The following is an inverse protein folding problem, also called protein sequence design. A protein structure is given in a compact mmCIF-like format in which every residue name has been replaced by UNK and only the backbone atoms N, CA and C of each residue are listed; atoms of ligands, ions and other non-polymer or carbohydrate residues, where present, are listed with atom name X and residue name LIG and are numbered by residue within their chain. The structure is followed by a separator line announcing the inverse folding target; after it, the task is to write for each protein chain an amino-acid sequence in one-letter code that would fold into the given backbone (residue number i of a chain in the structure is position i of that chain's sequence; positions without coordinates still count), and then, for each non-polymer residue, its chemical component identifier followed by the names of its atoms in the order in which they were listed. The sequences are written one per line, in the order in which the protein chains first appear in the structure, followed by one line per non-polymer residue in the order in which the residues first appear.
data_IF_347691653582
#
_entry.id   IF_347691653582
#
_cell.length_a   1.000
_cell.length_b   1.000
_cell.length_c   1.000
_cell.angle_alpha   90.00
_cell.angle_beta   90.00
_cell.angle_gamma   90.00
#
_symmetry.space_group_name_H-M   'P 1'
#
loop_
_entity.id
_entity.type
_entity.pdbx_description
1 polymer ?
#
# COMPACT_ATOMS: atom_id res chain seq x y z
N UNK A 1 15.15 0.64 -29.23
CA UNK A 1 16.40 0.10 -28.87
C UNK A 1 15.48 -1.49 -27.41
N UNK A 2 15.43 -2.49 -27.73
CA UNK A 2 14.12 -3.58 -26.91
C UNK A 2 15.50 -3.64 -25.98
N UNK A 3 14.52 -3.62 -24.81
CA UNK A 3 14.80 -3.74 -23.18
C UNK A 3 14.66 -5.56 -23.08
N UNK A 4 15.81 -5.93 -23.08
CA UNK A 4 15.51 -6.84 -22.15
C UNK A 4 14.74 -7.20 -20.92
N UNK A 5 14.14 -8.18 -21.01
CA UNK A 5 13.17 -8.48 -20.06
C UNK A 5 13.36 -10.25 -19.38
N UNK A 6 12.43 -10.49 -17.91
CA UNK A 6 12.66 -11.72 -17.68
C UNK A 6 12.92 -13.05 -18.52
N UNK A 7 11.88 -12.79 -19.19
CA UNK A 7 11.48 -14.21 -19.99
C UNK A 7 12.72 -14.36 -21.02
N UNK A 8 13.54 -13.29 -21.54
CA UNK A 8 14.87 -13.67 -22.24
C UNK A 8 16.00 -13.71 -21.93
N UNK A 9 16.19 -13.47 -20.80
CA UNK A 9 17.03 -14.16 -19.36
C UNK A 9 16.61 -15.38 -19.52
N UNK A 10 15.64 -15.80 -19.03
CA UNK A 10 15.07 -17.55 -18.94
C UNK A 10 15.48 -17.89 -20.45
N UNK A 11 15.40 -17.73 -21.39
CA UNK A 11 15.46 -18.10 -22.62
C UNK A 11 16.59 -18.29 -22.95
N UNK A 12 17.96 -17.06 -22.63
CA UNK A 12 19.45 -17.55 -22.43
C UNK A 12 20.17 -18.09 -21.54
N UNK A 13 19.34 -18.70 -20.56
CA UNK A 13 19.86 -19.16 -19.60
C UNK A 13 19.18 -20.89 -19.72
N UNK A 14 18.41 -21.27 -20.59
CA UNK A 14 17.87 -22.07 -21.08
C UNK A 14 16.77 -22.96 -19.78
N UNK A 15 16.45 -22.01 -18.78
CA UNK A 15 15.82 -21.83 -17.50
C UNK A 15 14.30 -21.24 -17.31
N UNK A 16 13.28 -21.80 -16.84
CA UNK A 16 11.92 -21.16 -16.66
C UNK A 16 11.94 -19.86 -16.09
N UNK A 17 11.48 -18.66 -16.40
CA UNK A 17 10.86 -17.95 -15.45
C UNK A 17 11.14 -17.84 -14.24
N UNK A 18 10.33 -18.45 -13.81
CA UNK A 18 9.89 -19.29 -11.90
C UNK A 18 11.50 -19.39 -11.52
N UNK A 19 12.70 -20.21 -12.32
CA UNK A 19 14.34 -20.58 -11.82
C UNK A 19 14.77 -19.18 -11.32
N UNK A 20 13.89 -18.04 -12.14
CA UNK A 20 15.02 -16.85 -12.51
C UNK A 20 14.73 -16.31 -11.90
N UNK A 21 13.36 -16.14 -11.50
CA UNK A 21 12.58 -15.37 -10.20
C UNK A 21 12.99 -16.14 -8.57
N UNK A 22 13.15 -17.43 -8.74
CA UNK A 22 14.15 -17.94 -7.57
C UNK A 22 15.58 -17.39 -7.38
N UNK A 23 16.31 -17.36 -8.29
CA UNK A 23 17.54 -16.64 -8.24
C UNK A 23 17.75 -15.45 -8.07
N UNK A 24 17.06 -14.30 -8.35
CA UNK A 24 16.90 -13.06 -8.07
C UNK A 24 16.58 -12.78 -6.79
N UNK A 25 15.40 -13.78 -6.04
CA UNK A 25 15.42 -13.86 -4.96
C UNK A 25 16.47 -14.19 -3.35
N UNK A 26 17.41 -15.01 -4.45
CA UNK A 26 18.03 -15.80 -3.45
C UNK A 26 17.20 -16.95 -2.30
N UNK A 27 16.06 -17.75 -3.05
CA UNK A 27 15.50 -18.58 -2.98
C UNK A 27 16.27 -19.86 -2.56
N UNK A 28 15.90 -20.67 -1.48
CA UNK A 28 16.89 -21.77 -0.55
C UNK A 28 16.90 -22.67 -1.52
N UNK A 29 15.93 -23.31 -2.19
CA UNK A 29 15.85 -24.08 -2.93
C UNK A 29 16.57 -24.36 -4.48
N UNK A 30 16.93 -23.02 -4.91
CA UNK A 30 18.06 -22.84 -6.22
C UNK A 30 19.39 -23.33 -5.91
N UNK A 31 19.26 -24.14 -7.02
CA UNK A 31 21.11 -24.98 -6.95
C UNK A 31 22.15 -23.03 -7.72
N UNK A 32 23.33 -23.71 -6.68
CA UNK A 32 23.94 -22.52 -6.42
C UNK A 32 24.48 -22.44 -7.56
N UNK A 33 25.03 -23.62 -8.76
CA UNK A 33 25.19 -22.94 -9.88
C UNK A 33 24.49 -22.66 -10.96
N UNK A 34 23.19 -23.02 -11.06
CA UNK A 34 22.23 -22.40 -11.83
C UNK A 34 21.79 -21.15 -11.40
N UNK A 35 21.87 -20.67 -10.38
CA UNK A 35 21.98 -19.24 -10.13
C UNK A 35 23.38 -18.35 -10.26
N UNK A 36 24.49 -19.12 -10.33
CA UNK A 36 25.49 -18.41 -10.75
C UNK A 36 25.31 -17.82 -12.57
N UNK A 37 25.07 -18.86 -12.80
CA UNK A 37 24.77 -18.58 -14.24
C UNK A 37 23.73 -18.10 -14.38
N UNK A 38 22.37 -17.71 -13.74
CA UNK A 38 21.80 -16.67 -13.82
C UNK A 38 21.89 -15.14 -13.94
N UNK A 39 23.13 -14.95 -12.48
CA UNK A 39 23.40 -13.72 -12.11
C UNK A 39 24.40 -13.55 -13.63
N UNK A 40 25.02 -14.47 -13.80
CA UNK A 40 26.07 -14.01 -14.75
C UNK A 40 25.32 -13.36 -16.15
N UNK A 41 24.18 -13.68 -17.03
CA UNK A 41 23.57 -13.55 -17.66
C UNK A 41 22.86 -11.93 -17.60
N UNK A 42 22.17 -12.07 -15.84
CA UNK A 42 21.78 -10.90 -15.74
C UNK A 42 23.10 -9.23 -16.05
N UNK A 43 24.05 -9.63 -15.50
CA UNK A 43 25.11 -8.99 -15.26
C UNK A 43 25.66 -8.63 -16.82
N UNK A 44 25.84 -9.46 -17.89
CA UNK A 44 26.18 -9.19 -19.06
C UNK A 44 25.08 -8.40 -19.73
N UNK A 45 24.05 -8.95 -20.05
CA UNK A 45 23.06 -7.83 -20.68
C UNK A 45 22.67 -6.77 -20.19
N UNK A 46 22.77 -6.48 -19.06
CA UNK A 46 22.61 -5.42 -18.25
C UNK A 46 20.92 -5.37 -17.85
N UNK A 47 20.43 -6.20 -17.12
CA UNK A 47 18.80 -6.31 -17.25
C UNK A 47 18.85 -6.14 -15.85
N UNK A 48 18.30 -4.86 -15.85
CA UNK A 48 17.77 -4.45 -14.16
C UNK A 48 16.33 -4.93 -13.65
N UNK A 49 16.54 -5.99 -12.74
CA UNK A 49 15.26 -6.69 -12.46
C UNK A 49 14.05 -5.56 -12.38
N UNK A 50 13.17 -5.43 -12.74
CA UNK A 50 12.15 -4.42 -12.14
C UNK A 50 11.45 -4.82 -10.97
N UNK A 51 11.39 -5.05 -9.96
CA UNK A 51 10.98 -4.67 -8.86
C UNK A 51 9.49 -4.61 -8.79
N UNK A 52 9.42 -2.99 -9.90
CA UNK A 52 8.23 -2.67 -10.02
C UNK A 52 6.66 -3.10 -10.14
N UNK A 53 7.38 -4.39 -11.23
CA UNK A 53 5.88 -5.47 -12.11
C UNK A 53 5.14 -6.08 -10.72
N UNK A 54 6.00 -6.73 -9.94
CA UNK A 54 5.80 -7.45 -8.61
C UNK A 54 5.37 -6.84 -7.65
N UNK A 55 5.79 -5.01 -7.37
CA UNK A 55 4.87 -4.83 -6.46
C UNK A 55 3.66 -4.03 -7.14
N UNK A 56 3.08 -3.67 -8.38
CA UNK A 56 2.07 -4.06 -9.29
C UNK A 56 1.16 -4.58 -8.57
N UNK A 57 1.37 -6.00 -8.18
CA UNK A 57 0.56 -7.17 -7.92
C UNK A 57 0.28 -7.25 -6.38
N UNK A 58 1.31 -6.51 -5.73
CA UNK A 58 0.62 -6.35 -4.33
C UNK A 58 0.47 -4.63 -4.03
N UNK A 59 -0.19 -4.42 -4.45
CA UNK A 59 -0.68 -2.93 -4.08
C UNK A 59 -1.44 -2.76 -2.73
N UNK A 60 -0.87 -2.98 -2.00
CA UNK A 60 -1.40 -3.10 -0.75
C UNK A 60 -0.35 -1.93 0.28
N UNK A 61 -0.85 -0.97 -0.43
CA UNK A 61 -0.10 0.24 0.33
C UNK A 61 -0.21 -0.19 1.76
N UNK A 62 1.16 -0.32 2.63
CA UNK A 62 1.06 0.05 3.79
C UNK A 62 0.68 1.41 4.26
N UNK A 63 -0.12 1.92 4.34
CA UNK A 63 -0.87 2.70 4.34
C UNK A 63 -1.90 3.06 5.33
N UNK A 64 -2.29 3.66 6.31
CA UNK A 64 -3.69 4.11 7.11
C UNK A 64 -3.45 6.04 6.61
N UNK A 65 -4.74 6.44 6.30
CA UNK A 65 -4.83 7.52 6.30
C UNK A 65 -6.11 8.22 7.02
N UNK A 66 -5.91 9.17 7.38
CA UNK A 66 -6.97 10.08 8.84
C UNK A 66 -7.19 11.54 7.69
N UNK A 67 -8.46 11.54 7.91
CA UNK A 67 -9.21 12.28 7.02
C UNK A 67 -9.48 13.28 8.49
N UNK A 68 -9.58 15.02 8.00
CA UNK A 68 -9.27 15.66 9.36
C UNK A 68 -10.40 16.54 8.76
N UNK A 69 -11.59 16.73 9.46
CA UNK A 69 -12.43 17.79 9.03
C UNK A 69 -12.09 18.87 10.40
N UNK A 70 -11.85 20.25 10.10
CA UNK A 70 -11.34 21.13 10.94
C UNK A 70 -10.29 21.30 11.50
N UNK A 71 -8.80 21.01 10.24
CA UNK A 71 -7.69 20.90 10.95
C UNK A 71 -7.41 21.98 11.98
N UNK A 72 -7.74 22.83 11.86
CA UNK A 72 -7.51 24.14 13.14
C UNK A 72 -7.92 23.77 14.28
N UNK A 73 -8.53 23.03 14.41
CA UNK A 73 -9.09 23.01 16.18
C UNK A 73 -8.00 22.18 16.51
N UNK A 74 -7.14 22.98 18.07
CA UNK A 74 -6.54 22.40 18.93
C UNK A 74 -6.19 20.91 19.27
N UNK A 75 -7.82 20.62 19.53
CA UNK A 75 -8.07 19.32 20.18
C UNK A 75 -7.58 18.51 19.37
N UNK A 76 -7.03 18.46 18.18
CA UNK A 76 -6.58 17.32 17.17
C UNK A 76 -5.70 16.87 17.48
N UNK A 77 -4.68 17.96 17.94
CA UNK A 77 -3.03 18.06 17.50
C UNK A 77 -2.60 17.02 17.86
N UNK A 78 -2.81 16.94 19.62
CA UNK A 78 -2.70 15.28 20.38
C UNK A 78 -3.05 14.35 19.89
N UNK A 79 -4.39 13.69 19.50
CA UNK A 79 -4.85 12.82 18.45
C UNK A 79 -3.29 12.60 17.36
N UNK A 80 -3.14 13.73 16.49
CA UNK A 80 -2.54 13.42 15.29
C UNK A 80 -1.28 12.95 15.57
N UNK A 81 -0.78 13.30 16.74
CA UNK A 81 0.69 12.78 17.16
C UNK A 81 0.48 11.46 17.93
N UNK A 82 -0.77 10.95 18.52
CA UNK A 82 -1.16 10.08 18.45
C UNK A 82 -1.03 8.97 17.45
N UNK A 83 -1.63 8.91 16.47
CA UNK A 83 -1.95 8.57 15.32
C UNK A 83 -0.92 8.20 14.56
N UNK A 84 0.68 9.31 14.58
CA UNK A 84 1.67 9.13 14.31
C UNK A 84 2.38 8.45 14.44
N UNK A 85 2.48 8.31 15.77
CA UNK A 85 3.31 7.32 16.69
C UNK A 85 2.72 6.22 16.43
N UNK A 86 1.79 5.78 16.46
CA UNK A 86 1.25 4.36 16.62
C UNK A 86 1.11 3.64 15.38
N UNK A 87 0.83 4.55 14.36
CA UNK A 87 1.03 3.82 12.87
C UNK A 87 2.44 3.71 12.61
N UNK A 88 3.24 4.51 13.00
CA UNK A 88 5.04 4.44 12.35
C UNK A 88 5.52 3.33 13.06
N UNK A 89 5.31 2.86 14.52
CA UNK A 89 5.19 1.97 15.42
C UNK A 89 4.83 0.37 14.59
N UNK A 90 3.98 0.10 14.20
CA UNK A 90 3.39 -0.50 13.18
C UNK A 90 3.81 -0.94 11.58
N UNK A 91 5.13 0.26 11.33
CA UNK A 91 5.71 0.35 9.85
C UNK A 91 4.67 0.27 8.33
N UNK A 92 3.70 1.39 9.08
CA UNK A 92 2.11 1.97 7.99
C UNK A 92 2.72 3.56 8.02
N UNK A 93 2.44 3.51 6.42
CA UNK A 93 2.83 5.37 6.27
C UNK A 93 1.08 5.84 6.51
N UNK A 94 2.05 6.71 7.09
CA UNK A 94 0.40 8.04 7.71
C UNK A 94 0.41 9.09 6.84
N UNK A 95 -0.71 8.90 6.85
CA UNK A 95 -1.39 10.05 5.44
C UNK A 95 -2.41 10.44 6.12
N UNK A 96 -1.95 12.10 6.16
CA UNK A 96 -2.58 13.22 6.90
C UNK A 96 -3.30 13.88 5.29
N UNK A 97 -5.28 13.79 5.66
CA UNK A 97 -5.64 14.28 4.36
C UNK A 97 -6.72 15.69 4.81
N UNK A 98 -6.98 16.75 4.71
CA UNK A 98 -7.34 17.80 4.88
C UNK A 98 -9.15 17.28 4.62
N UNK A 99 -9.98 17.60 5.02
CA UNK A 99 -11.56 18.12 4.29
C UNK A 99 -12.12 19.50 4.92
N UNK A 100 -12.36 20.00 3.97
CA UNK A 100 -12.63 21.66 4.11
C UNK A 100 -14.36 21.57 4.24
N UNK A 101 -15.01 22.42 4.87
CA UNK A 101 -16.04 22.54 5.81
C UNK A 101 -17.03 22.39 4.37
N UNK A 102 -16.90 22.57 3.61
CA UNK A 102 -17.88 22.38 2.68
C UNK A 102 -17.96 21.62 1.70
N UNK A 103 -16.77 20.16 1.67
CA UNK A 103 -16.44 18.85 1.29
C UNK A 103 -17.31 17.51 1.81
N UNK A 104 -17.63 17.44 1.02
CA UNK A 104 -18.54 15.25 1.61
C UNK A 104 -16.83 14.62 2.05
N UNK A 105 -16.87 14.11 3.16
CA UNK A 105 -15.61 13.44 3.52
C UNK A 105 -15.69 12.01 2.90
N UNK A 106 -16.95 11.90 2.16
CA UNK A 106 -16.85 10.50 1.79
C UNK A 106 -16.45 9.88 -0.01
N UNK A 107 -16.37 11.40 -0.85
CA UNK A 107 -15.90 11.52 -1.82
C UNK A 107 -14.41 11.72 -2.12
N UNK A 108 -14.02 12.92 -0.59
CA UNK A 108 -12.39 13.04 -0.33
C UNK A 108 -12.05 11.49 0.01
N UNK A 109 -12.40 10.83 0.91
CA UNK A 109 -12.08 9.17 1.17
C UNK A 109 -11.96 8.09 -0.10
N UNK A 110 -12.59 8.71 -1.01
CA UNK A 110 -12.99 8.07 -2.45
C UNK A 110 -11.92 7.80 -3.86
N UNK A 111 -11.73 9.55 -3.24
CA UNK A 111 -10.43 9.47 -4.20
C UNK A 111 -9.06 9.30 -3.77
N UNK A 112 -9.04 9.40 -2.43
CA UNK A 112 -8.08 9.12 -1.78
C UNK A 112 -7.73 7.29 -1.84
N UNK A 113 -8.63 6.93 -1.93
CA UNK A 113 -8.75 4.96 -1.98
C UNK A 113 -8.48 5.05 -3.48
N UNK A 114 -8.78 5.58 -4.39
CA UNK A 114 -8.59 5.24 -6.00
C UNK A 114 -6.77 5.77 -5.97
N UNK A 115 -6.25 6.43 -5.33
CA UNK A 115 -5.17 7.19 -5.84
C UNK A 115 -4.28 6.50 -4.90
N UNK A 116 -4.25 6.58 -3.67
CA UNK A 116 -3.24 5.71 -2.48
C UNK A 116 -3.35 4.75 -1.91
N UNK A 117 -4.40 4.19 -2.20
CA UNK A 117 -5.16 2.41 -1.96
C UNK A 117 -5.10 2.57 -0.55
N UNK A 118 -4.85 2.62 0.55
CA UNK A 118 -4.82 2.94 1.91
C UNK A 118 -5.27 1.52 2.61
N UNK A 119 -4.53 1.31 3.58
CA UNK A 119 -4.96 0.13 4.11
C UNK A 119 -6.47 -0.10 5.24
N UNK A 120 -6.36 1.36 5.76
CA UNK A 120 -7.49 1.78 6.70
C UNK A 120 -7.53 3.17 6.28
N UNK A 121 -8.65 3.91 6.75
CA UNK A 121 -9.15 5.29 6.94
C UNK A 121 -9.40 5.87 8.13
N UNK A 122 -9.29 6.25 8.76
CA UNK A 122 -10.01 7.06 9.83
C UNK A 122 -10.63 8.21 9.73
N UNK A 123 -12.09 8.48 10.47
CA UNK A 123 -12.89 10.06 10.05
C UNK A 123 -12.45 10.92 10.97
N UNK A 124 -12.03 11.99 11.38
CA UNK A 124 -11.68 12.65 12.57
C UNK A 124 -12.39 14.40 12.36
N UNK A 125 -13.52 14.51 13.11
CA UNK A 125 -14.28 15.71 12.85
C UNK A 125 -15.36 15.59 11.82
N UNK A 126 -16.26 16.09 11.97
CA UNK A 126 -17.39 15.87 11.10
C UNK A 126 -18.69 15.42 11.84
N UNK A 127 -20.01 16.19 11.71
CA UNK A 127 -20.95 15.92 11.40
C UNK A 127 -20.90 14.29 10.56
N UNK A 128 -20.89 13.01 11.30
CA UNK A 128 -21.20 11.76 11.04
C UNK A 128 -22.75 12.73 11.11
N UNK A 129 -23.47 12.87 10.08
CA UNK A 129 -25.35 13.00 9.54
C UNK A 129 -25.11 11.70 9.21
N UNK A 130 -25.05 10.66 10.03
CA UNK A 130 -25.93 8.65 9.94
C UNK A 130 -26.94 9.08 8.89
N UNK A 131 -26.89 9.13 7.70
CA UNK A 131 -27.80 8.71 7.15
C UNK A 131 -27.96 6.88 7.14
N UNK A 132 -28.85 6.88 8.71
CA UNK A 132 -29.49 5.83 8.93
C UNK A 132 -30.46 5.13 7.56
N UNK A 133 -29.73 4.47 7.08
CA UNK A 133 -30.34 3.09 6.02
C UNK A 133 -30.27 2.59 7.12
N UNK A 134 -31.62 2.50 7.93
CA UNK A 134 -31.98 1.57 9.16
C UNK A 134 -30.92 0.43 9.88
N UNK A 135 -30.75 0.80 10.78
CA UNK A 135 -30.96 0.72 12.13
C UNK A 135 -30.43 1.19 13.45
N UNK A 136 -32.13 0.94 14.36
CA UNK A 136 -31.65 2.28 15.12
C UNK A 136 -30.86 2.20 16.50
N UNK A 137 -30.83 3.06 17.44
CA UNK A 137 -30.63 3.05 18.78
C UNK A 137 -29.35 3.94 18.69
N UNK A 138 -29.22 4.75 19.25
CA UNK A 138 -27.79 5.84 19.11
C UNK A 138 -26.64 4.73 20.55
N UNK A 139 -25.45 5.06 19.87
CA UNK A 139 -24.13 5.76 20.40
C UNK A 139 -23.24 5.68 19.71
N UNK A 140 -23.15 6.93 20.82
CA UNK A 140 -21.41 7.78 20.25
C UNK A 140 -20.21 6.52 19.38
N UNK A 141 -20.35 6.61 18.51
CA UNK A 141 -19.34 5.58 18.07
C UNK A 141 -18.37 5.79 16.82
N UNK A 142 -17.33 6.20 17.09
CA UNK A 142 -16.11 5.93 16.64
C UNK A 142 -15.93 4.81 15.88
N UNK A 143 -16.98 4.58 14.35
CA UNK A 143 -16.94 4.24 13.69
C UNK A 143 -15.32 3.57 12.81
N UNK A 144 -14.75 2.74 13.37
CA UNK A 144 -13.28 2.10 12.95
C UNK A 144 -13.49 0.87 12.24
N UNK A 145 -14.28 1.43 10.58
CA UNK A 145 -14.67 0.54 9.98
C UNK A 145 -13.29 -0.67 9.47
N UNK A 146 -12.65 -1.82 9.97
CA UNK A 146 -11.82 -2.25 9.44
C UNK A 146 -12.34 -3.04 8.41
N UNK A 147 -11.91 -3.11 7.17
CA UNK A 147 -12.29 -4.19 6.41
C UNK A 147 -10.91 -4.88 5.84
N UNK A 148 -10.76 -6.05 6.35
CA UNK A 148 -9.94 -7.12 6.48
C UNK A 148 -10.39 -7.73 5.09
N UNK A 149 -9.78 -7.70 4.52
CA UNK A 149 -9.86 -8.90 3.55
C UNK A 149 -8.51 -9.61 3.79
N UNK A 150 -8.99 -11.09 4.06
CA UNK A 150 -8.32 -12.13 4.68
C UNK A 150 -7.14 -12.80 3.06
#
# INVERSE_FOLDING_TARGET
MDSINIKDIARICGVGVSTVSRAINNHPDINPETKNMIMQAIKEHNYIPNNSARNLKRTDSKAIAVLIKGISNPFFSKMIRVFEEEIQKKKYLFIMQRVDACEDEVDVALELIKEKKPRGIVFLGGLLLTQQREAGTADCSVCVKYHWND
#
